data_IF_613157153878
#
_entry.id   IF_613157153878
#
_cell.length_a   1.000
_cell.length_b   1.000
_cell.length_c   1.000
_cell.angle_alpha   90.00
_cell.angle_beta   90.00
_cell.angle_gamma   90.00
#
_symmetry.space_group_name_H-M   'P 1'
#
loop_
_entity.id
_entity.type
_entity.pdbx_description
1 polymer ?
#
# COMPACT_ATOMS: atom_id res chain seq x y z
N UNK A 1 2.71 4.45 -20.09
CA UNK A 1 2.60 2.91 -19.12
C UNK A 1 1.54 2.98 -18.95
N UNK A 2 0.65 2.61 -19.31
CA UNK A 2 -0.72 1.90 -19.39
C UNK A 2 -1.11 1.89 -17.10
N UNK A 3 -1.99 2.37 -16.77
CA UNK A 3 -1.99 1.93 -15.57
C UNK A 3 -3.05 0.58 -14.65
N UNK A 4 -2.02 -0.38 -14.46
CA UNK A 4 -2.80 -1.82 -14.42
C UNK A 4 -1.87 -2.20 -13.42
N UNK A 5 -2.36 -3.63 -13.10
CA UNK A 5 -1.93 -4.60 -12.14
C UNK A 5 -0.70 -5.23 -13.29
N UNK A 6 -1.09 -5.59 -14.22
CA UNK A 6 -0.10 -5.83 -15.26
C UNK A 6 1.38 -5.41 -15.33
N UNK A 7 1.17 -3.82 -15.42
CA UNK A 7 1.91 -2.70 -15.69
C UNK A 7 2.49 -2.91 -14.16
N UNK A 8 1.73 -3.19 -13.20
CA UNK A 8 2.75 -3.01 -12.00
C UNK A 8 3.60 -4.26 -11.75
N UNK A 9 2.98 -5.19 -11.98
CA UNK A 9 3.83 -6.74 -12.24
C UNK A 9 5.40 -6.52 -12.56
N UNK A 10 4.92 -6.27 -13.82
CA UNK A 10 6.06 -6.09 -14.90
C UNK A 10 7.21 -4.93 -14.07
N UNK A 11 6.95 -3.79 -13.71
CA UNK A 11 7.86 -3.07 -12.74
C UNK A 11 8.00 -3.86 -11.09
N UNK A 12 7.47 -5.13 -10.69
CA UNK A 12 7.98 -5.16 -9.45
C UNK A 12 7.47 -6.88 -9.66
N UNK A 13 8.85 -7.26 -10.22
CA UNK A 13 8.52 -9.09 -10.70
C UNK A 13 8.83 -10.05 -10.08
N UNK A 14 9.43 -9.37 -8.43
CA UNK A 14 9.47 -10.34 -7.26
C UNK A 14 8.12 -10.32 -6.74
N UNK A 15 7.53 -9.74 -6.70
CA UNK A 15 5.99 -9.69 -6.09
C UNK A 15 5.19 -10.78 -6.68
N UNK A 16 5.13 -11.66 -5.66
CA UNK A 16 4.51 -13.09 -5.20
C UNK A 16 2.45 -12.49 -6.61
N UNK A 17 2.02 -14.17 -7.03
CA UNK A 17 0.40 -13.73 -7.10
C UNK A 17 -0.27 -13.88 -6.02
N UNK A 18 0.23 -14.03 -5.22
CA UNK A 18 -0.73 -14.41 -3.62
C UNK A 18 -0.47 -12.88 -3.25
N UNK A 19 0.91 -11.95 -3.05
CA UNK A 19 0.65 -11.19 -2.99
C UNK A 19 0.27 -9.93 -3.59
N UNK A 20 0.24 -10.10 -5.32
CA UNK A 20 -0.85 -9.54 -5.96
C UNK A 20 -2.58 -9.61 -6.03
N UNK A 21 -2.92 -10.87 -5.09
CA UNK A 21 -4.42 -10.75 -4.92
C UNK A 21 -4.56 -9.89 -3.71
N UNK A 22 -3.80 -9.57 -2.89
CA UNK A 22 -4.02 -8.97 -1.69
C UNK A 22 -3.96 -7.29 -2.09
N UNK A 23 -2.54 -6.92 -3.15
CA UNK A 23 -3.07 -5.43 -3.96
C UNK A 23 -4.36 -5.47 -4.27
N UNK A 24 -4.89 -6.32 -5.24
CA UNK A 24 -6.32 -6.00 -5.61
C UNK A 24 -7.41 -6.22 -4.43
N UNK A 25 -7.36 -6.71 -3.77
CA UNK A 25 -8.36 -6.57 -2.37
C UNK A 25 -8.10 -5.62 -1.67
N UNK A 26 -6.91 -4.75 -1.40
CA UNK A 26 -6.91 -3.47 -1.12
C UNK A 26 -6.95 -2.47 -1.96
N UNK A 27 -7.05 -2.44 -3.05
CA UNK A 27 -7.35 -1.50 -4.20
C UNK A 27 -8.68 -1.51 -4.25
N UNK A 28 -9.70 -2.69 -4.15
CA UNK A 28 -10.60 -2.50 -4.24
C UNK A 28 -11.58 -1.62 -2.53
N UNK A 29 -10.33 -2.31 -1.73
CA UNK A 29 -11.32 -1.23 -0.25
C UNK A 29 -11.29 -0.11 -0.13
N UNK A 30 -10.18 0.53 -0.70
CA UNK A 30 -10.05 1.88 -1.33
C UNK A 30 -10.66 2.85 -2.09
N UNK A 31 -10.89 1.80 -3.32
CA UNK A 31 -12.16 2.45 -4.10
C UNK A 31 -13.53 2.42 -3.75
N UNK A 32 -13.74 1.24 -2.81
CA UNK A 32 -15.08 1.26 -2.01
C UNK A 32 -15.29 2.12 -1.11
N UNK A 33 -14.23 2.84 -0.51
CA UNK A 33 -14.84 2.84 0.71
C UNK A 33 -15.31 4.57 0.81
N UNK A 34 -16.99 4.79 1.41
CA UNK A 34 -17.25 5.92 1.63
C UNK A 34 -16.57 6.79 0.99
N UNK A 35 -15.78 7.59 2.88
CA UNK A 35 -14.91 8.47 2.54
C UNK A 35 -14.09 8.81 1.16
N UNK A 36 -13.59 9.89 0.68
CA UNK A 36 -12.53 10.05 -0.23
C UNK A 36 -11.32 10.11 0.47
N UNK A 37 -10.37 8.42 0.45
CA UNK A 37 -9.25 8.41 0.91
C UNK A 37 -8.31 9.25 -0.76
N UNK A 38 -8.32 9.04 -0.85
CA UNK A 38 -7.76 9.65 -2.62
C UNK A 38 -8.55 10.42 -3.50
N UNK A 39 -8.09 11.16 -4.34
CA UNK A 39 -8.72 11.84 -5.42
C UNK A 39 -8.87 10.79 -6.37
N UNK A 40 -10.16 11.44 -7.17
CA UNK A 40 -10.65 10.30 -8.24
C UNK A 40 -9.54 10.29 -9.36
N UNK A 41 -8.46 11.12 -9.80
CA UNK A 41 -7.65 10.68 -10.34
C UNK A 41 -6.03 10.56 -10.13
N UNK A 42 -6.28 10.26 -9.18
CA UNK A 42 -4.90 9.42 -7.92
C UNK A 42 -5.62 7.86 -8.11
N UNK A 43 -6.95 7.71 -8.10
CA UNK A 43 -7.61 6.57 -8.35
C UNK A 43 -7.28 5.78 -9.24
N UNK A 44 -7.14 6.23 -10.77
CA UNK A 44 -6.75 5.99 -11.96
C UNK A 44 -5.32 5.65 -12.10
N UNK A 45 -5.10 6.06 -11.13
CA UNK A 45 -3.06 5.97 -11.07
C UNK A 45 -2.95 4.88 -10.22
N UNK A 46 -3.20 4.25 -9.69
CA UNK A 46 -3.01 3.91 -7.68
C UNK A 46 -2.16 2.81 -8.19
N UNK A 47 -2.21 1.62 -9.49
CA UNK A 47 -1.26 0.81 -9.35
C UNK A 47 0.27 1.43 -9.60
N UNK A 48 0.38 2.49 -9.96
CA UNK A 48 1.68 3.30 -10.87
C UNK A 48 2.46 3.87 -9.53
N UNK A 49 1.28 5.28 -9.84
CA UNK A 49 1.69 6.53 -8.97
C UNK A 49 1.91 6.16 -7.31
N UNK A 50 0.85 5.06 -6.78
CA UNK A 50 0.84 4.73 -5.10
C UNK A 50 1.43 3.30 -4.85
N UNK A 51 0.50 2.65 -5.41
CA UNK A 51 1.42 1.06 -5.27
C UNK A 51 2.94 1.01 -6.10
N UNK A 52 3.29 0.98 -7.08
CA UNK A 52 4.96 0.57 -6.97
C UNK A 52 5.51 1.97 -6.84
N UNK A 53 5.18 3.50 -6.44
CA UNK A 53 6.23 4.31 -5.74
C UNK A 53 5.98 4.31 -4.24
N UNK A 54 4.99 3.70 -3.81
CA UNK A 54 5.16 3.05 -2.16
C UNK A 54 6.29 1.98 -2.22
N UNK A 55 6.54 0.94 -3.16
CA UNK A 55 7.59 0.27 -3.14
C UNK A 55 8.97 0.23 -3.52
N UNK A 56 9.35 1.29 -4.29
CA UNK A 56 10.52 1.42 -4.82
C UNK A 56 11.57 2.46 -2.90
N UNK A 57 10.73 2.73 -2.05
CA UNK A 57 11.17 2.64 -0.51
C UNK A 57 11.46 1.63 -0.09
N UNK A 58 11.04 0.12 -0.61
CA UNK A 58 11.56 -0.71 -0.13
C UNK A 58 13.10 -0.72 -0.59
N UNK A 59 13.73 -0.46 -1.13
CA UNK A 59 15.20 -0.51 -1.19
C UNK A 59 16.32 0.26 -0.29
N UNK A 60 15.28 0.75 0.94
CA UNK A 60 15.92 1.44 1.71
C UNK A 60 16.19 1.16 3.07
N UNK A 61 14.80 0.00 2.57
CA UNK A 61 14.59 -1.27 4.30
C UNK A 61 15.11 -2.18 4.02
N UNK A 62 16.64 -2.06 3.90
CA UNK A 62 17.38 -3.58 4.06
C UNK A 62 17.32 -4.98 5.16
N UNK A 63 17.38 -4.02 6.18
CA UNK A 63 17.49 -4.47 7.53
C UNK A 63 16.06 -5.20 7.87
N UNK A 64 16.21 -6.67 8.97
CA UNK A 64 15.72 -7.43 9.25
C UNK A 64 14.76 -7.02 10.72
N UNK A 65 14.36 -7.32 11.58
CA UNK A 65 13.66 -6.88 12.83
C UNK A 65 13.22 -5.34 13.16
N UNK A 66 13.06 -4.79 11.82
CA UNK A 66 12.92 -3.16 12.73
C UNK A 66 11.23 -2.83 12.96
N UNK A 67 11.28 -1.33 13.72
CA UNK A 67 10.28 -1.38 14.05
C UNK A 67 10.03 0.22 12.90
N UNK A 68 8.86 0.01 11.84
CA UNK A 68 8.36 1.01 10.80
C UNK A 68 7.14 1.44 10.99
N UNK A 69 7.55 2.68 11.41
CA UNK A 69 6.74 3.81 11.41
C UNK A 69 5.75 4.75 10.29
N UNK A 70 4.86 5.01 9.92
CA UNK A 70 4.47 5.41 8.73
C UNK A 70 3.41 6.63 9.48
N UNK A 71 3.85 7.83 9.75
CA UNK A 71 3.22 8.78 10.60
C UNK A 71 2.07 9.33 9.37
N UNK A 72 1.07 9.61 9.45
CA UNK A 72 -0.03 10.22 8.90
C UNK A 72 -0.43 9.27 7.58
N UNK A 73 -0.88 7.92 8.10
CA UNK A 73 -1.25 6.80 7.02
C UNK A 73 -2.20 7.12 6.34
N UNK A 74 -3.15 7.53 6.53
CA UNK A 74 -4.44 7.87 5.40
C UNK A 74 -5.19 6.43 4.91
N UNK A 75 -4.85 6.63 3.75
CA UNK A 75 -5.32 5.06 2.89
C UNK A 75 -4.43 4.26 3.23
N UNK A 76 -3.45 4.46 3.49
CA UNK A 76 -2.30 3.40 4.14
C UNK A 76 -1.14 3.50 3.34
N UNK A 77 -1.00 4.22 2.52
CA UNK A 77 0.10 4.29 1.89
C UNK A 77 1.38 5.04 2.62
N UNK A 78 2.85 4.85 2.44
CA UNK A 78 3.20 3.68 1.34
C UNK A 78 3.13 2.29 2.38
N UNK A 79 2.88 3.27 3.91
CA UNK A 79 2.63 1.39 4.75
C UNK A 79 2.35 0.13 4.66
N UNK A 80 1.33 -0.28 4.43
CA UNK A 80 0.34 -1.16 3.82
C UNK A 80 1.19 -1.52 2.46
N UNK A 81 1.28 -1.09 1.48
CA UNK A 81 2.24 -2.02 0.60
C UNK A 81 3.27 -2.11 0.46
N UNK A 82 4.24 -1.59 1.68
CA UNK A 82 5.66 -2.22 2.06
C UNK A 82 5.58 -3.49 2.96
N UNK A 83 4.41 -3.40 3.97
CA UNK A 83 4.01 -4.57 4.69
C UNK A 83 3.43 -6.09 3.70
N UNK A 84 2.75 -5.72 2.54
CA UNK A 84 2.62 -6.94 1.40
C UNK A 84 3.87 -7.37 1.01
N UNK A 85 4.81 -6.57 0.32
CA UNK A 85 6.03 -7.04 -0.10
C UNK A 85 6.83 -7.62 0.88
N UNK A 86 6.97 -7.52 2.23
CA UNK A 86 7.81 -7.83 3.13
C UNK A 86 8.55 -9.07 3.43
N UNK A 87 9.44 -9.40 2.80
CA UNK A 87 9.46 -10.74 3.14
C UNK A 87 10.73 -10.99 5.06
N UNK A 88 10.85 -9.67 5.09
CA UNK A 88 11.63 -9.73 6.76
C UNK A 88 10.67 -9.21 7.49
N UNK A 89 11.17 -9.97 8.94
CA UNK A 89 10.13 -9.85 9.93
C UNK A 89 10.66 -8.10 10.72
N UNK A 90 9.54 -7.35 9.74
CA UNK A 90 9.57 -5.92 10.48
C UNK A 90 7.97 -6.18 10.74
N UNK A 91 7.62 -4.93 11.94
CA UNK A 91 6.67 -4.61 12.07
C UNK A 91 6.31 -3.38 11.77
N UNK A 92 5.30 -3.05 10.85
CA UNK A 92 4.76 -2.05 10.70
C UNK A 92 3.69 -1.32 11.15
N UNK A 93 3.93 0.01 11.88
CA UNK A 93 2.74 0.57 12.70
C UNK A 93 2.49 1.78 11.57
N UNK A 94 0.73 1.76 11.52
CA UNK A 94 -0.05 3.01 10.66
C UNK A 94 -0.18 3.96 11.87
N UNK A 95 0.35 5.04 11.82
CA UNK A 95 -0.30 5.99 12.87
C UNK A 95 -1.58 7.03 11.82
N UNK A 96 -2.62 6.97 12.43
CA UNK A 96 -3.54 8.09 11.47
C UNK A 96 -4.55 8.48 12.78
N UNK A 97 -4.27 9.92 12.71
CA UNK A 97 -5.13 11.04 13.95
C UNK A 97 -6.12 11.14 13.68
N UNK A 98 -7.20 10.82 12.34
CA UNK A 98 -8.75 11.24 11.72
C UNK A 98 -9.19 9.47 11.55
N UNK A 99 -10.33 9.63 12.85
CA UNK A 99 -10.97 8.43 13.14
C UNK A 99 -11.32 7.50 12.49
N UNK A 100 -12.06 8.41 11.04
CA UNK A 100 -12.70 7.43 9.96
C UNK A 100 -11.20 6.58 9.05
N UNK A 101 -10.22 7.58 8.94
CA UNK A 101 -9.08 6.86 8.49
C UNK A 101 -8.29 5.88 9.04
N UNK A 102 -8.20 6.08 10.35
CA UNK A 102 -8.19 5.20 11.45
C UNK A 102 -8.64 3.72 10.98
N UNK A 103 -10.04 4.17 11.13
CA UNK A 103 -11.33 3.11 11.37
C UNK A 103 -11.12 2.07 9.64
N UNK A 104 -11.02 2.94 8.60
CA UNK A 104 -10.56 2.30 6.92
C UNK A 104 -9.01 1.34 7.78
N UNK A 105 -8.22 1.86 8.10
CA UNK A 105 -6.69 1.04 8.64
C UNK A 105 -7.04 -0.59 9.21
N UNK A 106 -8.03 0.01 10.26
CA UNK A 106 -8.29 -1.15 10.79
C UNK A 106 -8.75 -2.39 10.20
N UNK A 107 -9.76 -1.99 9.61
CA UNK A 107 -10.37 -3.04 8.04
C UNK A 107 -9.68 -3.63 7.39
N UNK A 108 -8.88 -2.62 6.72
CA UNK A 108 -7.50 -3.30 6.22
C UNK A 108 -6.64 -4.94 6.51
N UNK A 109 -6.51 -4.41 7.72
CA UNK A 109 -5.35 -4.87 8.55
C UNK A 109 -6.01 -6.42 9.07
#
# INVERSE_FOLDING_TARGET
MEDSSDSFSKLNTDVSRETLLLFHKYRDLIINEKQSLISKNDQKHIWIRHFHDSLRLSNFIELSDLNIIDIGSGAGLPGIPLALVSNKKNHYYLCENRRKRADFLNEVI
#
